data_IF_116535826424
#
_entry.id   IF_116535826424
#
_cell.length_a   1.000
_cell.length_b   1.000
_cell.length_c   1.000
_cell.angle_alpha   90.00
_cell.angle_beta   90.00
_cell.angle_gamma   90.00
#
_symmetry.space_group_name_H-M   'P 1'
#
loop_
_entity.id
_entity.type
_entity.pdbx_description
1 polymer ?
#
# COMPACT_ATOMS: atom_id res chain seq x y z
N UNK A 1 -40.71 -64.47 12.42
CA UNK A 1 -39.98 -63.27 13.30
C UNK A 1 -38.04 -63.87 14.01
N UNK A 2 -37.39 -63.49 13.87
CA UNK A 2 -36.37 -63.83 13.16
C UNK A 2 -34.93 -63.14 13.93
N UNK A 3 -34.36 -63.44 15.11
CA UNK A 3 -33.12 -63.96 15.02
C UNK A 3 -31.87 -63.34 14.28
N UNK A 4 -30.45 -63.06 14.68
CA UNK A 4 -29.23 -64.05 15.50
C UNK A 4 -28.24 -62.97 15.97
N UNK A 5 -27.61 -63.20 16.58
CA UNK A 5 -25.95 -63.54 16.75
C UNK A 5 -25.04 -63.49 16.01
N UNK A 6 -23.88 -63.48 15.82
CA UNK A 6 -22.95 -63.90 15.45
C UNK A 6 -22.16 -63.84 14.36
N UNK A 7 -20.57 -64.05 14.35
CA UNK A 7 -19.06 -64.34 13.55
C UNK A 7 -18.97 -63.36 12.64
N UNK A 8 -17.29 -62.67 12.36
CA UNK A 8 -16.81 -63.67 12.32
C UNK A 8 -16.08 -63.97 10.56
N UNK A 9 -15.48 -63.86 9.48
CA UNK A 9 -14.44 -64.56 8.74
C UNK A 9 -14.60 -63.28 7.53
N UNK A 10 -13.05 -63.03 7.21
CA UNK A 10 -12.59 -63.09 6.63
C UNK A 10 -13.12 -64.08 5.20
N UNK A 11 -12.81 -63.78 3.61
CA UNK A 11 -11.55 -63.74 3.41
C UNK A 11 -11.59 -64.20 1.71
N UNK A 12 -11.23 -62.97 0.61
CA UNK A 12 -10.11 -63.00 -0.43
C UNK A 12 -11.46 -63.30 -1.83
N UNK A 13 -11.69 -62.88 -2.65
CA UNK A 13 -11.10 -63.30 -4.29
C UNK A 13 -11.13 -61.66 -4.62
N UNK A 14 -10.80 -61.63 -6.12
CA UNK A 14 -9.33 -61.73 -6.55
C UNK A 14 -8.61 -60.58 -7.02
N UNK A 15 -7.78 -59.57 -7.41
CA UNK A 15 -6.20 -59.39 -8.72
C UNK A 15 -6.98 -58.76 -9.56
N UNK A 16 -6.23 -57.83 -10.42
CA UNK A 16 -5.54 -57.67 -10.89
C UNK A 16 -4.50 -56.42 -10.69
N UNK A 17 -3.39 -56.65 -10.60
CA UNK A 17 -2.52 -55.72 -10.58
C UNK A 17 -2.16 -54.34 -11.25
N UNK A 18 -1.18 -53.51 -10.86
CA UNK A 18 -0.72 -52.24 -11.10
C UNK A 18 0.15 -51.23 -10.95
N UNK A 19 1.42 -51.80 -10.06
CA UNK A 19 2.33 -50.71 -9.74
C UNK A 19 1.99 -49.52 -8.99
N UNK A 20 2.55 -49.40 -7.50
CA UNK A 20 2.79 -48.14 -7.08
C UNK A 20 3.36 -48.03 -5.31
N UNK A 21 4.56 -48.02 -5.09
CA UNK A 21 5.44 -48.30 -4.05
C UNK A 21 4.76 -48.07 -2.60
N UNK A 22 4.44 -48.52 -2.11
CA UNK A 22 4.21 -47.93 -0.41
C UNK A 22 5.06 -48.55 0.55
N UNK A 23 5.81 -47.40 1.14
CA UNK A 23 6.98 -47.23 1.85
C UNK A 23 6.82 -48.33 3.19
N UNK A 24 6.92 -49.53 3.56
CA UNK A 24 6.82 -50.46 4.86
C UNK A 24 7.77 -49.68 5.49
N UNK A 25 7.29 -49.20 6.91
CA UNK A 25 7.75 -49.05 8.23
C UNK A 25 8.37 -50.28 8.80
N UNK A 26 9.66 -50.96 9.09
CA UNK A 26 10.51 -52.04 9.71
C UNK A 26 10.28 -51.39 10.98
N UNK A 27 9.75 -51.88 12.29
CA UNK A 27 10.29 -52.55 13.40
C UNK A 27 11.50 -53.24 13.74
N UNK A 28 12.62 -53.31 13.59
CA UNK A 28 13.62 -53.65 14.12
C UNK A 28 13.64 -54.02 15.59
N UNK A 29 13.13 -55.28 16.43
CA UNK A 29 13.77 -55.32 17.94
C UNK A 29 14.94 -55.76 17.85
N UNK A 30 16.24 -54.82 18.68
CA UNK A 30 17.29 -55.12 19.16
C UNK A 30 17.36 -55.27 20.15
N UNK A 31 17.23 -56.67 20.95
CA UNK A 31 17.96 -56.68 22.25
C UNK A 31 19.83 -56.33 22.32
N UNK A 32 20.44 -55.36 23.08
CA UNK A 32 21.66 -55.06 23.63
C UNK A 32 21.50 -54.93 25.15
N UNK A 33 22.72 -55.25 26.09
CA UNK A 33 22.28 -55.58 27.44
C UNK A 33 24.38 -55.16 27.34
N UNK A 34 24.56 -54.13 28.57
CA UNK A 34 25.58 -54.06 28.68
C UNK A 34 26.74 -52.57 27.68
N UNK A 35 26.77 -51.64 28.12
CA UNK A 35 27.75 -51.09 28.87
C UNK A 35 28.16 -49.50 28.97
N UNK A 36 28.32 -49.22 30.59
CA UNK A 36 27.94 -48.02 30.98
C UNK A 36 28.79 -46.16 29.79
N UNK A 37 28.18 -45.25 30.21
CA UNK A 37 28.73 -44.14 29.73
C UNK A 37 28.61 -43.21 28.32
N UNK A 38 27.82 -42.13 28.74
CA UNK A 38 28.06 -40.47 28.02
C UNK A 38 28.65 -40.55 26.87
N UNK A 39 27.90 -40.70 26.14
CA UNK A 39 28.20 -39.69 24.58
C UNK A 39 27.27 -38.80 24.22
N UNK A 40 26.89 -37.55 24.22
CA UNK A 40 25.81 -36.89 23.68
C UNK A 40 25.75 -37.15 21.99
N UNK A 41 25.12 -38.13 21.44
CA UNK A 41 24.70 -37.96 19.65
C UNK A 41 23.11 -36.95 19.76
N UNK A 42 24.00 -35.77 19.21
CA UNK A 42 22.96 -34.97 19.02
C UNK A 42 21.98 -35.98 17.66
N UNK A 43 20.50 -35.56 18.00
CA UNK A 43 19.73 -35.59 17.20
C UNK A 43 19.78 -34.42 15.99
N UNK A 44 20.11 -34.05 15.03
CA UNK A 44 20.21 -32.95 13.80
C UNK A 44 18.16 -33.51 13.29
N UNK A 45 18.16 -32.31 13.93
CA UNK A 45 16.58 -32.21 13.35
C UNK A 45 16.37 -31.81 11.79
N UNK A 46 15.78 -32.66 10.76
CA UNK A 46 15.46 -32.79 9.86
C UNK A 46 15.41 -31.23 9.30
N UNK A 47 16.86 -30.40 8.36
CA UNK A 47 15.99 -29.41 7.84
C UNK A 47 15.11 -29.49 6.72
N UNK A 48 14.06 -28.80 7.29
CA UNK A 48 12.61 -28.96 6.02
C UNK A 48 13.24 -27.65 5.75
N UNK A 49 13.99 -27.35 4.25
CA UNK A 49 13.97 -26.22 3.50
C UNK A 49 12.59 -25.95 2.72
N UNK A 50 11.87 -25.00 3.57
CA UNK A 50 10.68 -24.29 2.94
C UNK A 50 11.03 -23.81 2.10
N UNK A 51 11.41 -23.72 0.72
CA UNK A 51 11.59 -22.68 -0.56
C UNK A 51 10.35 -21.73 -0.57
N UNK A 52 10.49 -20.53 -0.48
CA UNK A 52 9.46 -19.16 -0.68
C UNK A 52 10.33 -18.28 -1.75
N UNK A 53 9.31 -17.77 -2.30
CA UNK A 53 9.54 -16.52 -3.16
C UNK A 53 8.04 -16.03 -3.58
N UNK A 54 8.26 -14.96 -3.90
CA UNK A 54 7.25 -13.63 -4.23
C UNK A 54 6.73 -14.41 -5.74
N UNK A 55 5.25 -14.63 -5.38
CA UNK A 55 4.14 -15.13 -6.22
C UNK A 55 4.25 -14.25 -7.64
N UNK A 56 5.14 -13.72 -8.54
CA UNK A 56 5.26 -13.04 -9.29
C UNK A 56 4.48 -13.79 -10.29
N UNK A 57 3.78 -12.79 -11.07
CA UNK A 57 3.14 -13.04 -12.82
C UNK A 57 4.00 -14.02 -13.41
N UNK A 58 3.60 -15.17 -14.52
CA UNK A 58 4.43 -15.98 -15.27
C UNK A 58 3.72 -16.53 -16.49
N UNK A 59 4.28 -17.26 -17.29
CA UNK A 59 3.51 -17.58 -18.22
C UNK A 59 4.15 -18.70 -18.91
N UNK A 60 2.77 -19.48 -19.46
CA UNK A 60 3.35 -20.90 -20.28
C UNK A 60 3.66 -20.52 -21.35
N UNK A 61 3.76 -21.95 -21.92
CA UNK A 61 4.71 -22.12 -23.58
C UNK A 61 3.68 -21.29 -24.73
N UNK A 62 2.26 -20.91 -24.21
CA UNK A 62 0.92 -20.86 -24.91
C UNK A 62 1.20 -19.16 -24.60
N UNK A 63 1.77 -18.26 -23.79
CA UNK A 63 1.65 -16.78 -23.15
C UNK A 63 0.23 -16.74 -22.56
N UNK A 64 -0.06 -18.31 -21.87
CA UNK A 64 -1.31 -18.10 -20.57
C UNK A 64 -0.46 -16.89 -19.64
N UNK A 65 -1.18 -16.43 -18.99
CA UNK A 65 -0.45 -16.06 -17.77
C UNK A 65 -1.12 -16.87 -16.39
N UNK A 66 0.14 -16.83 -15.43
CA UNK A 66 -0.33 -17.96 -14.66
C UNK A 66 0.06 -16.95 -13.59
N UNK A 67 0.64 -17.66 -12.16
CA UNK A 67 1.39 -17.06 -11.05
C UNK A 67 2.25 -18.49 -10.67
N UNK A 68 3.35 -17.69 -10.14
CA UNK A 68 4.85 -18.34 -9.86
C UNK A 68 4.23 -18.94 -8.29
N UNK A 69 4.48 -20.31 -8.45
CA UNK A 69 3.58 -21.01 -6.88
C UNK A 69 4.64 -22.18 -6.91
N UNK A 70 4.99 -23.39 -5.59
CA UNK A 70 5.71 -24.37 -5.96
C UNK A 70 4.48 -25.41 -6.51
N UNK A 71 4.82 -26.36 -7.17
CA UNK A 71 4.14 -27.17 -7.85
C UNK A 71 3.68 -28.22 -6.69
N UNK A 72 3.51 -27.95 -5.57
CA UNK A 72 2.64 -28.69 -4.74
C UNK A 72 1.12 -27.59 -4.83
N UNK A 73 1.80 -26.41 -3.95
CA UNK A 73 0.78 -25.40 -3.75
C UNK A 73 0.10 -24.95 -5.14
N UNK A 74 0.25 -25.42 -6.74
CA UNK A 74 -0.55 -25.15 -7.85
C UNK A 74 -1.38 -25.96 -7.60
N UNK A 75 -0.87 -27.54 -7.55
CA UNK A 75 -1.69 -28.72 -6.99
C UNK A 75 -2.84 -28.59 -6.42
N UNK A 76 -2.07 -27.93 -4.99
CA UNK A 76 -3.60 -28.02 -3.60
C UNK A 76 -4.60 -26.51 -4.46
N UNK A 77 -4.49 -25.66 -5.12
CA UNK A 77 -4.65 -25.13 -5.94
C UNK A 77 -5.60 -25.36 -7.19
N UNK A 78 -5.94 -26.53 -7.11
CA UNK A 78 -6.22 -27.12 -9.06
C UNK A 78 -5.86 -26.77 -10.02
N UNK A 79 -4.88 -26.30 -9.80
CA UNK A 79 -3.61 -25.40 -10.89
C UNK A 79 -3.16 -26.49 -12.27
N UNK A 80 -2.94 -26.04 -13.00
CA UNK A 80 -1.86 -26.38 -13.67
C UNK A 80 -0.68 -25.99 -13.77
N UNK A 81 0.75 -26.44 -13.44
CA UNK A 81 1.88 -26.07 -13.25
C UNK A 81 2.35 -26.50 -14.86
N UNK A 82 2.66 -25.07 -15.58
CA UNK A 82 3.36 -25.25 -16.79
C UNK A 82 4.77 -25.02 -17.32
N UNK A 83 5.43 -24.09 -16.97
CA UNK A 83 6.40 -23.02 -16.81
C UNK A 83 7.46 -23.37 -15.91
N UNK A 84 8.70 -23.33 -15.75
CA UNK A 84 9.52 -22.32 -14.44
C UNK A 84 9.74 -21.20 -14.32
N UNK A 85 9.59 -20.95 -12.78
CA UNK A 85 9.43 -19.71 -12.54
C UNK A 85 10.57 -19.58 -11.43
N UNK A 86 10.52 -18.69 -10.48
CA UNK A 86 11.95 -18.11 -9.89
C UNK A 86 12.43 -19.16 -9.40
N UNK A 87 13.58 -18.63 -10.53
CA UNK A 87 14.79 -19.70 -10.49
C UNK A 87 14.58 -21.35 -10.75
N UNK A 88 13.33 -21.43 -11.00
CA UNK A 88 13.19 -23.46 -11.22
C UNK A 88 13.04 -23.68 -9.99
N UNK A 89 12.32 -22.50 -9.16
CA UNK A 89 12.04 -23.36 -7.73
C UNK A 89 10.78 -23.13 -7.85
N UNK A 90 9.96 -22.56 -8.72
CA UNK A 90 8.76 -23.05 -8.69
C UNK A 90 7.93 -23.17 -9.94
N UNK A 91 6.81 -23.58 -10.31
CA UNK A 91 5.96 -23.55 -11.35
C UNK A 91 5.18 -22.67 -11.82
N UNK A 92 5.02 -22.27 -13.12
CA UNK A 92 3.96 -21.52 -13.96
C UNK A 92 2.50 -21.46 -13.54
N UNK A 93 1.65 -21.61 -12.19
CA UNK A 93 0.59 -21.85 -12.17
C UNK A 93 -0.78 -21.34 -12.24
N UNK A 94 -1.56 -22.19 -13.41
CA UNK A 94 -2.31 -21.63 -14.40
C UNK A 94 -3.71 -22.13 -13.18
N UNK A 95 -4.69 -21.66 -12.72
CA UNK A 95 -5.79 -21.88 -11.90
C UNK A 95 -7.00 -20.90 -11.85
N UNK A 96 -7.87 -21.43 -12.46
CA UNK A 96 -9.00 -20.59 -12.39
C UNK A 96 -9.35 -19.96 -11.31
N UNK A 97 -8.92 -20.33 -9.94
CA UNK A 97 -9.33 -19.69 -8.51
C UNK A 97 -9.12 -18.44 -8.39
N UNK A 98 -7.93 -18.37 -9.18
CA UNK A 98 -7.00 -16.90 -8.95
C UNK A 98 -6.96 -15.81 -10.14
N UNK A 99 -6.86 -16.73 -11.13
CA UNK A 99 -7.54 -15.97 -12.52
C UNK A 99 -8.69 -16.03 -12.62
N UNK A 100 -9.33 -15.24 -12.74
CA UNK A 100 -10.69 -14.71 -13.16
C UNK A 100 -11.14 -14.10 -14.19
N UNK A 101 -12.41 -13.94 -15.06
CA UNK A 101 -12.55 -12.92 -15.78
C UNK A 101 -13.82 -12.63 -15.61
N UNK A 102 -15.02 -12.32 -16.72
CA UNK A 102 -16.22 -11.59 -16.65
C UNK A 102 -17.25 -12.50 -15.38
N UNK A 103 -18.02 -12.02 -15.26
CA UNK A 103 -19.26 -13.01 -14.60
C UNK A 103 -19.15 -13.95 -13.63
N UNK A 104 -17.86 -13.87 -12.72
CA UNK A 104 -17.22 -14.81 -11.93
C UNK A 104 -17.33 -13.97 -10.43
N UNK A 105 -17.63 -15.06 -9.57
CA UNK A 105 -17.30 -14.46 -7.82
C UNK A 105 -15.93 -15.60 -7.54
N UNK A 106 -15.01 -14.75 -6.74
CA UNK A 106 -14.28 -15.23 -6.14
C UNK A 106 -14.17 -14.55 -4.43
N UNK A 107 -13.84 -15.73 -3.31
CA UNK A 107 -13.45 -15.43 -1.96
C UNK A 107 -11.96 -15.46 -1.72
N UNK A 108 -10.98 -15.78 -3.29
CA UNK A 108 -9.83 -15.58 -2.51
C UNK A 108 -9.05 -14.48 -2.20
N UNK A 109 -8.08 -14.89 -1.36
CA UNK A 109 -7.37 -13.19 -0.66
C UNK A 109 -6.77 -13.20 -1.45
N UNK A 110 -6.08 -13.16 -2.77
CA UNK A 110 -5.50 -12.42 -3.87
C UNK A 110 -5.57 -13.34 -5.57
N UNK A 111 -6.68 -12.44 -6.06
CA UNK A 111 -7.06 -12.64 -7.56
C UNK A 111 -6.43 -11.72 -8.47
N UNK A 112 -6.35 -12.38 -9.64
CA UNK A 112 -5.76 -11.53 -10.96
C UNK A 112 -7.41 -11.77 -11.54
N UNK A 113 -7.87 -10.25 -11.96
CA UNK A 113 -9.21 -9.62 -12.97
C UNK A 113 -8.43 -9.34 -14.10
N UNK A 114 -9.42 -10.62 -15.25
CA UNK A 114 -8.20 -9.68 -16.65
C UNK A 114 -9.25 -10.02 -17.98
N UNK A 115 -9.49 -8.61 -18.83
CA UNK A 115 -10.46 -9.02 -19.81
C UNK A 115 -10.26 -10.55 -20.72
N UNK A 116 -11.63 -10.88 -21.29
CA UNK A 116 -12.27 -11.81 -21.89
C UNK A 116 -10.59 -12.67 -22.30
N UNK A 117 -10.04 -12.12 -23.37
CA UNK A 117 -8.99 -12.26 -24.58
C UNK A 117 -7.68 -11.58 -24.11
N UNK A 118 -7.57 -11.28 -22.59
CA UNK A 118 -6.35 -10.94 -22.11
C UNK A 118 -4.87 -12.24 -22.42
N UNK A 119 -3.82 -11.66 -22.49
CA UNK A 119 -3.11 -10.62 -22.90
C UNK A 119 -3.38 -9.75 -24.46
N UNK A 120 -4.53 -10.47 -24.85
CA UNK A 120 -4.89 -8.97 -26.17
C UNK A 120 -5.88 -8.44 -25.77
N UNK A 121 -6.09 -7.12 -26.80
CA UNK A 121 -6.93 -6.34 -26.45
C UNK A 121 -8.76 -7.29 -27.10
N UNK A 122 -9.08 -6.79 -26.36
CA UNK A 122 -10.74 -6.87 -26.94
C UNK A 122 -11.66 -5.43 -26.86
N UNK A 123 -12.49 -5.80 -27.83
CA UNK A 123 -13.15 -4.68 -28.75
C UNK A 123 -14.78 -4.40 -28.62
N UNK A 124 -15.23 -5.33 -27.82
CA UNK A 124 -16.54 -5.61 -27.90
C UNK A 124 -17.40 -4.78 -26.88
N UNK A 125 -18.13 -4.64 -27.05
CA UNK A 125 -19.60 -3.56 -26.11
C UNK A 125 -20.05 -5.08 -24.85
N UNK A 126 -19.38 -4.38 -24.25
CA UNK A 126 -19.59 -5.65 -22.57
C UNK A 126 -19.82 -5.00 -21.34
N UNK A 127 -20.76 -5.68 -20.46
CA UNK A 127 -20.68 -5.67 -18.89
C UNK A 127 -19.76 -6.63 -18.86
N UNK A 128 -18.49 -6.53 -17.82
CA UNK A 128 -17.48 -7.27 -17.18
C UNK A 128 -17.64 -7.13 -16.00
N UNK A 129 -18.24 -7.85 -15.10
CA UNK A 129 -18.06 -8.04 -13.33
C UNK A 129 -17.16 -8.78 -12.68
N UNK A 130 -16.56 -8.81 -11.40
CA UNK A 130 -16.14 -9.86 -10.73
C UNK A 130 -16.98 -9.10 -9.09
N UNK A 131 -17.48 -10.37 -8.92
CA UNK A 131 -17.96 -10.36 -7.61
C UNK A 131 -16.79 -10.91 -6.30
N UNK A 132 -16.99 -10.02 -5.62
CA UNK A 132 -15.76 -10.34 -4.52
C UNK A 132 -16.61 -10.64 -3.15
N UNK A 133 -16.41 -12.41 -2.72
CA UNK A 133 -17.15 -12.44 -1.52
C UNK A 133 -15.82 -12.44 -0.16
N UNK A 134 -16.29 -11.40 0.86
CA UNK A 134 -15.35 -11.09 1.77
C UNK A 134 -16.03 -11.94 3.03
N UNK A 135 -14.86 -13.03 3.18
CA UNK A 135 -15.80 -14.29 4.32
C UNK A 135 -14.94 -14.22 5.29
N UNK A 136 -13.81 -13.34 5.13
CA UNK A 136 -13.04 -13.73 6.69
C UNK A 136 -13.90 -12.17 7.26
N UNK A 137 -13.71 -12.10 8.62
CA UNK A 137 -13.96 -10.82 9.35
C UNK A 137 -13.10 -9.80 9.44
N UNK A 138 -11.79 -10.47 10.21
CA UNK A 138 -10.84 -9.97 9.46
C UNK A 138 -10.10 -8.98 8.68
N UNK A 139 -10.77 -9.16 7.26
CA UNK A 139 -10.88 -7.82 6.22
C UNK A 139 -11.77 -6.63 6.20
N UNK A 140 -10.76 -5.69 6.04
CA UNK A 140 -11.86 -4.18 6.01
C UNK A 140 -11.12 -3.71 4.89
N UNK A 141 -10.53 -4.25 3.74
CA UNK A 141 -10.29 -3.65 2.69
C UNK A 141 -9.41 -4.17 1.55
N UNK A 142 -9.81 -3.83 0.46
CA UNK A 142 -9.61 -4.56 -1.20
C UNK A 142 -8.07 -3.54 -1.65
N UNK A 143 -7.27 -3.88 -1.81
CA UNK A 143 -6.34 -3.46 -2.67
C UNK A 143 -6.28 -3.51 -4.32
N UNK A 144 -6.37 -2.83 -5.27
CA UNK A 144 -6.63 -3.09 -6.23
C UNK A 144 -5.46 -2.31 -7.31
N UNK A 145 -4.61 -3.15 -7.65
CA UNK A 145 -3.23 -2.93 -8.39
C UNK A 145 -3.35 -3.45 -9.80
N UNK A 146 -3.25 -1.74 -10.48
CA UNK A 146 -3.64 -2.08 -11.84
C UNK A 146 -2.38 -2.30 -12.70
N UNK A 147 -1.68 -3.51 -13.01
CA UNK A 147 -0.98 -4.29 -13.45
C UNK A 147 -1.01 -3.46 -14.91
N UNK A 148 -2.22 -4.12 -15.90
CA UNK A 148 -2.40 -2.91 -17.29
C UNK A 148 -4.07 -2.61 -16.90
N UNK A 149 -3.79 -1.46 -17.43
CA UNK A 149 -5.48 -0.69 -17.27
C UNK A 149 -5.21 0.19 -18.78
N UNK A 150 -5.96 -0.33 -19.92
CA UNK A 150 -6.19 0.61 -20.45
C UNK A 150 -7.96 0.35 -21.21
N UNK A 151 -8.28 1.75 -21.31
CA UNK A 151 -10.25 1.75 -21.52
C UNK A 151 -9.95 2.88 -22.29
N UNK A 152 -10.97 3.29 -23.28
CA UNK A 152 -11.67 4.79 -23.91
C UNK A 152 -10.79 5.81 -22.87
N UNK A 153 -10.63 6.69 -23.66
CA UNK A 153 -9.98 8.24 -22.85
C UNK A 153 -11.31 8.95 -22.87
N UNK A 154 -11.31 9.83 -21.38
CA UNK A 154 -12.67 10.53 -21.20
C UNK A 154 -12.78 11.63 -21.96
N UNK A 155 -13.99 11.81 -22.22
CA UNK A 155 -14.54 12.90 -23.27
C UNK A 155 -14.81 14.11 -22.18
N UNK A 156 -14.00 14.98 -22.14
CA UNK A 156 -14.02 16.69 -21.79
C UNK A 156 -14.02 15.80 -19.95
N UNK A 157 -13.03 15.14 -20.07
CA UNK A 157 -12.92 14.73 -18.49
C UNK A 157 -14.09 13.73 -18.12
N UNK A 158 -14.45 13.04 -18.51
CA UNK A 158 -15.67 12.31 -18.01
C UNK A 158 -15.80 10.84 -19.02
N UNK A 159 -15.89 9.95 -18.61
CA UNK A 159 -15.60 8.50 -18.61
C UNK A 159 -17.17 8.14 -19.44
N UNK A 160 -16.97 8.58 -20.84
CA UNK A 160 -18.43 8.39 -21.00
C UNK A 160 -18.82 7.01 -21.88
N UNK A 161 -17.63 6.53 -22.38
CA UNK A 161 -17.25 5.65 -23.20
C UNK A 161 -16.96 4.12 -21.92
N UNK A 162 -15.92 3.98 -21.98
CA UNK A 162 -15.89 2.32 -21.34
C UNK A 162 -15.49 3.04 -20.00
N UNK A 163 -15.55 2.06 -19.10
CA UNK A 163 -15.45 2.91 -17.86
C UNK A 163 -15.07 1.55 -16.63
N UNK A 164 -14.13 1.47 -15.56
CA UNK A 164 -14.42 0.92 -14.66
C UNK A 164 -15.28 1.45 -13.46
N UNK A 165 -15.96 1.07 -12.34
CA UNK A 165 -16.42 1.26 -11.38
C UNK A 165 -16.48 0.34 -10.61
N UNK A 166 -15.90 1.08 -9.26
CA UNK A 166 -16.30 0.01 -8.65
C UNK A 166 -17.38 -0.21 -6.95
N UNK A 167 -17.64 -0.94 -6.83
CA UNK A 167 -18.46 -0.85 -5.41
C UNK A 167 -18.07 -1.80 -3.86
N UNK A 168 -18.73 -1.41 -2.82
CA UNK A 168 -18.54 -2.34 -1.56
C UNK A 168 -19.52 -2.00 -0.95
N UNK A 169 -20.23 -3.46 -0.02
CA UNK A 169 -20.71 -3.51 0.72
C UNK A 169 -20.76 -2.04 2.12
N UNK A 170 -21.78 -1.36 2.03
CA UNK A 170 -21.98 0.01 3.18
C UNK A 170 -21.11 0.81 2.57
N UNK A 171 -20.22 0.75 1.14
CA UNK A 171 -19.18 2.25 1.00
C UNK A 171 -20.47 2.89 0.86
N UNK A 172 -20.04 4.51 0.84
CA UNK A 172 -21.08 4.92 0.59
C UNK A 172 -21.06 5.49 -1.38
N UNK A 173 -21.96 5.52 -1.86
CA UNK A 173 -22.24 5.75 -3.20
C UNK A 173 -21.06 6.80 -3.49
N UNK A 174 -20.28 6.61 -4.77
CA UNK A 174 -19.60 7.99 -5.34
C UNK A 174 -18.38 7.42 -4.56
N UNK A 175 -17.68 6.91 -3.25
CA UNK A 175 -16.98 6.57 -3.04
C UNK A 175 -15.68 6.52 -3.32
N UNK A 176 -15.66 5.90 -4.78
CA UNK A 176 -14.42 5.69 -5.28
C UNK A 176 -15.67 6.04 -6.88
N UNK A 177 -14.36 7.04 -7.16
CA UNK A 177 -14.30 7.49 -8.47
C UNK A 177 -14.45 6.63 -10.01
N UNK A 178 -15.36 6.73 -10.50
CA UNK A 178 -14.95 6.44 -11.94
C UNK A 178 -13.94 6.23 -12.80
N UNK A 179 -13.32 5.52 -13.24
CA UNK A 179 -12.13 5.36 -14.11
C UNK A 179 -12.07 5.16 -15.35
N UNK A 180 -11.23 5.66 -16.62
CA UNK A 180 -11.08 5.29 -17.72
C UNK A 180 -10.04 5.81 -18.27
N UNK A 181 -9.05 5.79 -19.79
CA UNK A 181 -8.41 5.97 -20.16
C UNK A 181 -6.97 5.04 -19.61
N UNK A 182 -5.65 5.58 -19.53
CA UNK A 182 -4.58 4.50 -18.73
C UNK A 182 -4.30 5.19 -17.59
N UNK A 183 -4.57 3.84 -16.75
CA UNK A 183 -3.84 3.88 -15.19
C UNK A 183 -2.80 3.11 -14.75
N UNK A 184 -1.93 2.33 -15.65
CA UNK A 184 -1.16 1.31 -15.49
C UNK A 184 -0.36 2.14 -14.36
N UNK A 185 0.22 0.78 -13.68
CA UNK A 185 0.67 1.09 -12.64
C UNK A 185 0.17 1.82 -11.20
N UNK A 186 -0.90 1.84 -11.25
CA UNK A 186 -1.57 2.71 -10.19
C UNK A 186 -2.28 1.58 -9.64
N UNK A 187 -2.98 2.11 -8.39
CA UNK A 187 -3.66 1.40 -7.25
C UNK A 187 -4.52 2.61 -6.70
N UNK A 188 -5.78 1.21 -6.34
CA UNK A 188 -6.69 2.05 -5.35
C UNK A 188 -7.37 1.34 -4.26
N UNK A 189 -7.12 2.05 -2.82
CA UNK A 189 -7.60 1.44 -1.81
C UNK A 189 -9.34 1.45 -1.62
N UNK A 190 -10.03 -0.27 -1.49
CA UNK A 190 -11.47 -0.07 -1.46
C UNK A 190 -11.90 -0.30 0.21
N UNK A 191 -12.60 0.56 0.88
CA UNK A 191 -13.48 0.16 2.27
C UNK A 191 -13.90 -0.73 2.63
N UNK A 192 -14.07 -1.76 3.38
CA UNK A 192 -15.02 -2.81 3.41
C UNK A 192 -15.33 -2.85 4.56
N UNK A 193 -16.25 -1.67 5.57
CA UNK A 193 -16.19 -1.77 6.54
C UNK A 193 -16.57 -3.26 7.27
N UNK A 194 -16.02 -3.63 8.50
CA UNK A 194 -16.59 -4.74 9.04
C UNK A 194 -17.82 -4.24 9.97
N UNK A 195 -18.95 -5.40 9.80
CA UNK A 195 -20.00 -5.51 10.35
C UNK A 195 -20.07 -5.87 11.81
N UNK A 196 -19.97 -5.86 12.93
CA UNK A 196 -19.91 -6.92 14.39
C UNK A 196 -21.55 -7.25 14.49
N UNK A 197 -22.29 -6.49 13.67
CA UNK A 197 -23.75 -6.43 14.25
C UNK A 197 -24.64 -7.61 12.91
N UNK A 198 -24.24 -7.53 11.78
CA UNK A 198 -25.01 -8.33 10.46
C UNK A 198 -24.33 -9.47 9.97
N UNK A 199 -25.37 -10.00 9.81
CA UNK A 199 -25.31 -11.95 9.69
C UNK A 199 -25.26 -11.64 7.95
N UNK A 200 -25.36 -10.59 7.48
CA UNK A 200 -25.32 -10.51 5.57
C UNK A 200 -23.65 -10.37 5.63
N UNK A 201 -23.56 -10.80 4.26
CA UNK A 201 -22.37 -11.67 3.69
C UNK A 201 -21.64 -9.83 2.93
N UNK A 202 -20.13 -9.66 3.42
CA UNK A 202 -19.48 -8.89 2.79
C UNK A 202 -19.15 -8.78 1.68
N UNK A 203 -19.32 -8.48 0.61
CA UNK A 203 -18.85 -8.46 -0.82
C UNK A 203 -18.20 -7.33 -1.43
N UNK A 204 -17.93 -7.24 -2.63
CA UNK A 204 -17.46 -5.98 -3.55
C UNK A 204 -17.52 -6.36 -4.72
N UNK A 205 -18.18 -5.16 -5.79
CA UNK A 205 -18.06 -5.57 -7.37
C UNK A 205 -17.50 -4.71 -7.91
N UNK A 206 -16.55 -5.12 -8.81
CA UNK A 206 -15.47 -4.46 -9.90
C UNK A 206 -16.27 -4.75 -11.09
N UNK A 207 -16.73 -3.79 -11.82
CA UNK A 207 -17.55 -3.41 -12.73
C UNK A 207 -16.90 -2.61 -13.98
N UNK A 208 -16.38 -3.79 -15.20
CA UNK A 208 -16.48 -2.85 -16.59
C UNK A 208 -17.20 -2.94 -17.38
N UNK A 209 -17.60 -1.58 -17.36
CA UNK A 209 -18.66 -1.02 -18.75
C UNK A 209 -17.96 -0.74 -20.22
N UNK A 210 -17.83 -1.15 -21.56
CA UNK A 210 -16.89 -1.79 -22.36
C UNK A 210 -18.49 -1.23 -23.31
N UNK A 211 -17.82 -0.12 -24.75
CA UNK A 211 -18.49 -0.10 -25.68
C UNK A 211 -17.92 -0.73 -27.14
N UNK A 212 -18.15 -0.18 -28.53
CA UNK A 212 -17.16 -1.32 -29.46
C UNK A 212 -16.61 0.37 -30.09
N UNK A 213 -16.19 1.36 -29.50
CA UNK A 213 -15.59 1.88 -30.21
C UNK A 213 -13.62 2.41 -30.21
N UNK A 214 -13.33 1.63 -29.46
CA UNK A 214 -11.96 0.88 -28.99
C UNK A 214 -11.70 0.08 -28.74
N UNK A 215 -10.75 -0.17 -28.83
CA UNK A 215 -10.04 -1.29 -28.09
C UNK A 215 -9.67 -1.41 -26.52
N UNK A 216 -9.76 -2.26 -25.94
CA UNK A 216 -9.70 -2.17 -24.33
C UNK A 216 -8.97 -3.34 -23.81
N UNK A 217 -8.13 -3.13 -22.64
CA UNK A 217 -7.39 -4.21 -21.94
C UNK A 217 -7.51 -3.93 -20.28
N UNK A 218 -7.41 -4.47 -20.05
CA UNK A 218 -6.85 -4.59 -18.56
C UNK A 218 -6.69 -5.81 -17.67
N UNK A 219 -5.74 -5.71 -16.85
CA UNK A 219 -5.18 -7.19 -15.78
C UNK A 219 -4.67 -6.35 -14.40
N UNK A 220 -5.82 -6.84 -13.56
CA UNK A 220 -5.94 -5.74 -11.71
C UNK A 220 -5.68 -7.35 -11.43
N UNK A 221 -4.11 -6.87 -10.54
CA UNK A 221 -4.37 -7.99 -8.82
C UNK A 221 -5.06 -7.10 -8.20
N UNK A 222 -6.01 -8.09 -7.47
CA UNK A 222 -6.59 -7.29 -6.26
C UNK A 222 -6.48 -8.53 -5.32
N UNK A 223 -6.27 -8.02 -4.12
CA UNK A 223 -5.64 -8.68 -2.57
C UNK A 223 -6.84 -7.68 -1.74
N UNK A 224 -7.43 -9.20 -0.87
CA UNK A 224 -8.20 -8.49 0.50
C UNK A 224 -7.19 -8.57 1.30
N UNK A 225 -6.99 -7.10 2.55
CA UNK A 225 -6.58 -6.95 3.89
C UNK A 225 -7.03 -7.15 4.75
N UNK A 226 -6.24 -7.85 5.70
CA UNK A 226 -6.74 -7.54 7.34
C UNK A 226 -6.74 -6.30 7.69
N UNK A 227 -7.44 -6.32 9.00
CA UNK A 227 -7.65 -4.88 9.58
C UNK A 227 -6.45 -4.73 10.75
N UNK A 228 -5.59 -5.98 10.93
CA UNK A 228 -5.16 -6.05 12.02
C UNK A 228 -3.41 -4.85 11.75
N UNK A 229 -3.39 -4.01 12.82
CA UNK A 229 -2.22 -3.19 12.73
C UNK A 229 -1.02 -4.02 12.63
N UNK A 230 0.09 -4.01 12.09
CA UNK A 230 1.70 -4.54 11.81
C UNK A 230 1.77 -4.61 13.31
N UNK A 231 1.43 -3.47 13.99
CA UNK A 231 1.76 -3.81 15.84
C UNK A 231 0.97 -5.30 16.60
N UNK A 232 0.18 -5.66 16.17
CA UNK A 232 -0.44 -6.87 16.25
C UNK A 232 0.14 -8.34 15.59
N UNK A 233 0.78 -8.18 14.18
CA UNK A 233 1.33 -9.11 13.93
C UNK A 233 2.77 -9.23 15.09
N UNK A 234 3.61 -8.32 15.62
CA UNK A 234 4.46 -8.34 16.31
C UNK A 234 4.02 -9.37 17.68
N UNK A 235 3.01 -9.63 17.82
CA UNK A 235 2.86 -10.62 18.99
C UNK A 235 2.39 -11.75 18.39
N UNK A 236 2.18 -11.70 17.33
CA UNK A 236 1.76 -13.10 16.35
C UNK A 236 2.97 -13.52 15.88
N UNK A 237 4.09 -12.85 14.91
CA UNK A 237 4.87 -13.76 14.53
C UNK A 237 5.68 -13.59 15.79
N UNK A 238 5.97 -13.74 16.80
CA UNK A 238 6.74 -13.93 17.96
C UNK A 238 6.43 -15.58 18.38
N UNK A 239 4.99 -15.99 18.30
CA UNK A 239 4.63 -17.25 18.59
C UNK A 239 4.49 -18.36 17.28
N UNK A 240 4.58 -17.86 16.24
CA UNK A 240 4.52 -19.10 15.12
C UNK A 240 5.18 -18.74 13.80
N UNK A 241 5.78 -17.25 13.70
CA UNK A 241 6.45 -16.96 12.77
C UNK A 241 8.19 -16.76 12.61
N UNK A 242 8.36 -16.32 13.72
CA UNK A 242 9.79 -15.85 14.10
C UNK A 242 11.02 -16.39 13.93
N UNK A 243 10.84 -17.18 12.44
CA UNK A 243 12.14 -17.63 11.40
C UNK A 243 11.99 -16.91 10.12
N UNK A 244 10.12 -16.03 9.70
CA UNK A 244 10.63 -15.12 8.32
C UNK A 244 11.55 -14.03 8.61
N UNK A 245 12.32 -13.67 8.00
CA UNK A 245 12.30 -12.54 7.90
C UNK A 245 11.41 -10.71 7.38
N UNK A 246 11.31 -10.10 7.84
CA UNK A 246 10.26 -9.30 8.13
C UNK A 246 10.25 -8.74 6.64
N UNK A 247 11.34 -8.68 5.60
CA UNK A 247 11.70 -8.36 4.44
C UNK A 247 10.80 -9.30 3.48
N UNK A 248 10.70 -10.52 3.89
CA UNK A 248 9.99 -12.14 3.16
C UNK A 248 8.46 -11.57 2.98
N UNK A 249 7.80 -10.59 3.88
CA UNK A 249 6.56 -10.52 4.45
C UNK A 249 6.28 -9.55 3.32
N UNK A 250 6.15 -9.63 2.27
CA UNK A 250 4.89 -8.41 1.52
C UNK A 250 3.37 -8.29 1.84
N UNK A 251 3.45 -7.96 3.15
CA UNK A 251 1.77 -7.84 3.73
C UNK A 251 1.41 -6.78 3.41
N UNK A 252 0.54 -6.73 2.10
CA UNK A 252 -0.36 -5.26 2.31
C UNK A 252 -1.20 -4.69 3.38
N UNK A 253 -0.68 -3.41 3.73
CA UNK A 253 -1.45 -3.15 4.74
C UNK A 253 -2.06 -2.12 4.63
N UNK A 254 -2.73 -2.31 5.49
CA UNK A 254 -4.17 -1.48 5.17
C UNK A 254 -3.90 0.00 5.39
N UNK A 255 -4.75 0.80 3.99
CA UNK A 255 -4.76 2.35 4.00
C UNK A 255 -5.25 2.88 5.50
N UNK A 256 -4.56 4.18 5.34
CA UNK A 256 -5.89 5.11 6.28
C UNK A 256 -7.12 5.24 5.89
N UNK A 257 -8.56 5.11 6.79
CA UNK A 257 -9.63 5.25 6.57
C UNK A 257 -9.63 6.57 5.46
N UNK A 258 -9.78 6.30 4.69
CA UNK A 258 -10.72 7.64 3.60
C UNK A 258 -9.34 7.53 2.09
N UNK A 259 -8.50 7.03 2.30
CA UNK A 259 -7.37 7.08 1.77
C UNK A 259 -7.33 6.25 0.39
N UNK A 260 -7.97 6.73 -0.94
CA UNK A 260 -8.26 6.21 -1.94
C UNK A 260 -6.65 5.65 -2.46
N UNK A 261 -5.60 6.36 -2.24
CA UNK A 261 -4.60 5.64 -2.71
C UNK A 261 -3.42 6.04 -1.43
N UNK A 262 -2.32 5.12 -1.19
CA UNK A 262 -1.56 4.67 0.10
C UNK A 262 -0.22 4.27 -0.34
N UNK A 263 0.69 5.51 -0.04
CA UNK A 263 2.32 5.36 -0.44
C UNK A 263 3.13 4.92 0.65
N UNK A 264 3.70 3.79 1.38
CA UNK A 264 4.54 3.72 2.89
C UNK A 264 5.89 3.62 1.99
N UNK A 265 6.65 3.82 0.66
CA UNK A 265 8.12 4.12 0.60
C UNK A 265 8.59 5.63 1.26
N UNK A 266 9.99 5.66 1.18
CA UNK A 266 10.71 6.84 2.01
C UNK A 266 10.64 7.57 0.18
N UNK A 267 10.70 7.37 -0.58
CA UNK A 267 10.01 8.26 -1.90
C UNK A 267 9.63 7.00 -3.25
N UNK A 268 8.71 7.76 -3.90
CA UNK A 268 8.10 7.40 -5.03
C UNK A 268 7.60 8.95 -5.71
N UNK A 269 6.70 8.11 -6.62
CA UNK A 269 5.97 8.71 -8.17
C UNK A 269 4.52 8.23 -7.62
N UNK A 270 3.84 10.03 -7.64
CA UNK A 270 2.46 9.55 -7.53
C UNK A 270 2.17 10.21 -8.68
N UNK A 271 0.83 9.81 -9.57
CA UNK A 271 0.55 10.50 -10.47
C UNK A 271 -1.19 10.39 -10.24
N UNK A 272 -1.74 11.43 -10.91
CA UNK A 272 -3.06 11.47 -11.85
C UNK A 272 -3.78 10.52 -12.15
N UNK A 273 -5.28 10.12 -11.39
CA UNK A 273 -5.56 9.53 -12.73
C UNK A 273 -5.61 9.54 -13.94
N UNK A 274 -5.97 8.81 -15.46
CA UNK A 274 -5.55 9.14 -16.70
C UNK A 274 -4.46 10.44 -16.87
N UNK A 275 -3.24 10.63 -16.34
CA UNK A 275 -2.15 11.42 -16.46
C UNK A 275 -2.32 11.34 -17.99
N UNK A 276 -1.94 12.81 -18.46
CA UNK A 276 -2.22 12.78 -19.95
C UNK A 276 -3.33 13.91 -20.26
N UNK A 277 -4.91 13.45 -19.83
CA UNK A 277 -5.64 14.13 -19.72
C UNK A 277 -6.36 13.74 -18.60
N UNK A 278 -6.34 14.26 -17.32
CA UNK A 278 -6.90 14.12 -16.07
C UNK A 278 -8.47 14.19 -16.13
N UNK A 279 -8.74 13.38 -15.34
CA UNK A 279 -10.72 13.04 -15.21
C UNK A 279 -10.96 14.43 -14.25
N UNK A 280 -12.47 14.91 -14.70
CA UNK A 280 -13.66 15.74 -14.33
C UNK A 280 -14.15 15.48 -13.23
N UNK A 281 -14.54 16.30 -11.83
CA UNK A 281 -15.28 15.51 -10.74
C UNK A 281 -14.31 14.64 -9.90
N UNK A 282 -13.47 15.03 -9.77
CA UNK A 282 -12.50 14.37 -9.28
C UNK A 282 -12.33 14.38 -7.74
N UNK A 283 -12.12 14.03 -6.69
CA UNK A 283 -12.03 14.40 -5.23
C UNK A 283 -11.91 12.73 -4.30
N UNK A 284 -10.32 12.87 -4.08
CA UNK A 284 -9.85 11.58 -3.66
C UNK A 284 -8.59 12.20 -2.82
N UNK A 285 -8.46 11.22 -1.61
CA UNK A 285 -7.39 11.62 -0.88
C UNK A 285 -6.00 10.56 -1.15
N UNK A 286 -5.21 11.03 -1.33
CA UNK A 286 -3.83 10.37 -1.59
C UNK A 286 -2.92 10.37 -0.12
N UNK A 287 -2.48 9.06 0.32
CA UNK A 287 -2.01 9.18 1.96
C UNK A 287 -0.46 8.36 1.58
N UNK A 288 0.05 9.61 2.87
CA UNK A 288 1.59 8.89 2.60
C UNK A 288 2.06 8.26 3.85
N UNK A 289 2.56 7.11 4.22
CA UNK A 289 2.97 6.64 5.51
C UNK A 289 3.77 7.66 5.66
N UNK A 290 4.01 7.79 6.66
CA UNK A 290 5.05 8.74 8.33
C UNK A 290 5.69 7.77 7.99
N UNK A 291 7.53 7.98 7.54
CA UNK A 291 8.72 7.18 7.89
C UNK A 291 9.35 7.69 9.78
N UNK A 292 9.53 6.87 10.93
CA UNK A 292 9.69 7.18 11.87
C UNK A 292 10.87 8.67 12.37
N UNK A 293 12.04 8.17 11.12
CA UNK A 293 12.93 9.16 11.12
C UNK A 293 12.99 10.19 10.09
N UNK A 294 11.87 10.46 9.58
CA UNK A 294 11.83 11.69 8.94
C UNK A 294 10.99 12.92 9.20
N UNK A 295 10.93 13.99 8.93
CA UNK A 295 10.45 15.44 9.47
C UNK A 295 9.68 16.36 8.16
N UNK A 296 10.17 15.97 6.77
CA UNK A 296 9.38 16.30 5.96
C UNK A 296 9.19 15.59 4.67
N UNK A 297 8.33 16.11 3.89
CA UNK A 297 8.31 15.48 3.00
C UNK A 297 8.42 16.75 1.52
N UNK A 298 9.37 15.90 0.35
CA UNK A 298 9.99 17.04 -0.46
C UNK A 298 8.92 16.81 -2.22
N UNK A 299 7.94 17.51 -2.67
CA UNK A 299 7.60 17.18 -4.11
C UNK A 299 8.24 18.05 -4.52
N UNK A 300 8.33 17.59 -6.08
CA UNK A 300 8.88 18.19 -7.34
C UNK A 300 8.06 17.35 -8.35
N UNK A 301 8.39 18.09 -9.54
CA UNK A 301 7.61 17.69 -10.58
C UNK A 301 8.78 18.17 -11.71
N UNK A 302 8.76 17.66 -13.01
CA UNK A 302 9.09 18.24 -13.99
C UNK A 302 8.04 18.96 -14.64
N UNK A 303 8.57 19.82 -15.85
CA UNK A 303 8.07 20.63 -16.83
C UNK A 303 6.87 20.34 -17.57
N UNK A 304 7.38 18.50 -17.76
CA UNK A 304 6.28 17.66 -18.58
C UNK A 304 5.69 16.84 -18.00
N UNK A 305 5.75 16.99 -16.74
CA UNK A 305 4.80 16.23 -15.22
C UNK A 305 3.87 17.05 -14.47
N UNK A 306 3.39 18.59 -15.30
CA UNK A 306 2.36 18.81 -14.23
C UNK A 306 1.81 19.90 -15.41
N UNK A 307 0.64 19.88 -15.41
CA UNK A 307 -0.16 21.16 -15.68
C UNK A 307 -1.83 20.61 -15.54
N UNK A 308 -2.18 22.15 -14.30
CA UNK A 308 -3.36 21.92 -13.75
C UNK A 308 -4.21 22.81 -13.76
N UNK A 309 -5.59 23.15 -14.32
CA UNK A 309 -6.41 24.18 -14.57
C UNK A 309 -6.01 25.25 -13.59
N UNK A 310 -5.96 26.28 -13.86
CA UNK A 310 -5.93 27.60 -13.25
C UNK A 310 -6.59 28.58 -13.21
N UNK A 311 -7.42 29.45 -12.66
CA UNK A 311 -8.30 30.65 -12.96
C UNK A 311 -7.69 32.14 -12.79
N UNK A 312 -6.70 32.15 -13.50
CA UNK A 312 -6.17 33.31 -14.23
C UNK A 312 -5.71 33.63 -15.92
N UNK A 313 -5.29 34.29 -16.38
CA UNK A 313 -5.03 34.81 -17.39
C UNK A 313 -3.58 33.99 -17.84
N UNK A 314 -2.71 34.03 -16.80
CA UNK A 314 -1.07 33.32 -16.75
C UNK A 314 -0.92 32.12 -16.38
N UNK A 315 -2.13 30.81 -17.11
CA UNK A 315 -1.90 29.24 -17.13
C UNK A 315 -0.68 28.74 -17.49
N UNK A 316 0.01 29.40 -17.93
CA UNK A 316 1.71 28.19 -17.77
C UNK A 316 2.68 28.52 -16.80
N UNK A 317 2.04 29.45 -15.79
CA UNK A 317 2.76 29.66 -14.48
C UNK A 317 2.23 28.64 -13.40
N UNK A 318 3.67 28.97 -12.37
CA UNK A 318 2.68 27.94 -10.75
C UNK A 318 1.24 28.93 -10.73
N UNK A 319 0.24 28.40 -9.92
CA UNK A 319 -0.95 28.56 -9.49
C UNK A 319 -0.60 28.64 -7.79
N UNK A 320 -1.05 29.13 -6.69
CA UNK A 320 -0.75 28.68 -5.51
C UNK A 320 -1.91 29.34 -4.85
N UNK A 321 -2.38 28.96 -3.82
CA UNK A 321 -3.90 29.42 -2.97
C UNK A 321 -4.80 29.49 -3.43
N UNK A 322 -5.70 29.59 -2.49
CA UNK A 322 -7.09 28.96 -3.13
C UNK A 322 -7.70 30.42 -4.65
N UNK A 323 -7.34 31.35 -4.15
CA UNK A 323 -7.22 32.53 -5.27
C UNK A 323 -7.04 32.13 -6.44
N UNK A 324 -6.27 31.42 -7.37
CA UNK A 324 -5.56 30.63 -8.60
C UNK A 324 -5.82 29.41 -8.31
N UNK A 325 -5.56 28.70 -7.56
CA UNK A 325 -6.16 27.66 -7.59
C UNK A 325 -7.97 27.12 -6.85
N UNK A 326 -8.50 27.78 -6.96
CA UNK A 326 -10.07 28.09 -7.14
C UNK A 326 -11.03 26.51 -7.21
N UNK A 327 -10.79 26.01 -8.33
CA UNK A 327 -11.40 25.23 -9.62
C UNK A 327 -10.82 23.77 -8.80
N UNK A 328 -9.55 23.20 -9.75
CA UNK A 328 -8.72 22.14 -9.94
C UNK A 328 -7.84 22.48 -9.23
N UNK A 329 -6.61 21.21 -8.33
CA UNK A 329 -5.85 21.82 -7.86
C UNK A 329 -5.64 20.54 -6.82
N UNK A 330 -3.99 20.14 -6.92
CA UNK A 330 -3.47 19.55 -5.94
C UNK A 330 -3.12 20.18 -4.44
N UNK A 331 -3.65 19.66 -3.39
CA UNK A 331 -3.86 19.83 -2.22
C UNK A 331 -2.30 19.16 -1.42
N UNK A 332 -1.53 20.19 -0.99
CA UNK A 332 -0.36 19.52 -0.12
C UNK A 332 0.16 20.45 0.85
N UNK A 333 -0.62 20.19 2.24
CA UNK A 333 -0.80 20.52 3.45
C UNK A 333 0.33 21.33 3.94
N UNK A 334 0.39 22.35 4.23
CA UNK A 334 1.23 23.14 4.41
C UNK A 334 2.47 23.48 3.95
N UNK A 335 1.89 23.52 2.45
CA UNK A 335 3.38 23.45 1.58
C UNK A 335 4.35 24.75 1.43
N UNK A 336 5.57 24.64 1.14
CA UNK A 336 6.15 26.20 1.12
C UNK A 336 7.55 25.88 0.58
N UNK A 337 8.24 26.60 1.48
CA UNK A 337 10.23 26.54 0.37
C UNK A 337 10.60 25.50 1.23
N UNK A 338 10.75 25.21 2.44
CA UNK A 338 11.62 25.03 3.01
C UNK A 338 10.55 24.15 4.62
N UNK A 339 8.99 24.14 4.52
CA UNK A 339 8.55 23.87 5.68
C UNK A 339 8.00 25.07 6.54
N UNK A 340 8.93 26.22 6.51
CA UNK A 340 8.54 27.26 7.33
C UNK A 340 7.77 28.38 7.41
N UNK A 341 7.33 29.58 7.59
CA UNK A 341 6.93 31.09 7.72
C UNK A 341 5.65 30.12 6.83
N UNK A 342 5.08 31.31 5.87
CA UNK A 342 4.17 31.30 4.60
C UNK A 342 3.62 30.38 4.34
N UNK A 343 2.85 29.31 4.71
CA UNK A 343 2.25 27.89 3.97
C UNK A 343 1.37 28.42 3.22
N UNK A 344 0.82 27.28 2.17
CA UNK A 344 -0.21 27.00 1.13
C UNK A 344 -0.87 25.98 1.00
N UNK A 345 -1.69 25.72 0.44
CA UNK A 345 -2.52 24.46 0.70
C UNK A 345 -2.46 23.66 -1.02
N UNK A 346 -2.99 25.11 -1.42
CA UNK A 346 -3.57 24.21 -2.90
C UNK A 346 -2.13 24.87 -4.00
N UNK A 347 -2.15 24.07 -5.23
CA UNK A 347 -1.31 24.05 -6.25
C UNK A 347 -1.69 23.55 -7.48
N UNK A 348 -1.68 24.18 -8.39
CA UNK A 348 -2.05 24.30 -10.07
C UNK A 348 -1.24 24.60 -11.03
N UNK A 349 -1.65 25.18 -12.00
CA UNK A 349 -1.15 25.91 -13.55
C UNK A 349 -0.04 24.96 -13.79
N UNK A 350 0.40 25.63 -14.82
CA UNK A 350 1.49 25.02 -15.82
C UNK A 350 2.88 24.41 -15.23
N UNK A 351 3.00 24.90 -13.68
CA UNK A 351 4.03 24.44 -13.33
C UNK A 351 3.84 23.87 -11.41
N UNK A 352 4.67 22.94 -11.03
CA UNK A 352 4.48 22.89 -9.93
C UNK A 352 5.46 23.60 -9.09
N UNK A 353 5.06 24.94 -8.13
CA UNK A 353 6.56 25.68 -7.56
C UNK A 353 5.47 26.11 -6.07
N UNK A 354 6.22 26.52 -4.69
CA UNK A 354 6.07 27.28 -4.06
C UNK A 354 6.13 28.60 -3.85
N UNK A 355 6.48 28.95 -4.77
CA UNK A 355 6.45 30.61 -5.47
C UNK A 355 4.56 30.67 -6.16
N UNK A 356 4.09 31.63 -6.18
CA UNK A 356 3.31 32.00 -6.85
C UNK A 356 3.64 32.55 -8.31
N UNK A 357 2.78 32.81 -8.91
CA UNK A 357 3.48 32.97 -10.65
C UNK A 357 4.87 32.62 -10.81
N UNK A 358 5.18 31.69 -10.58
CA UNK A 358 6.54 30.99 -10.76
C UNK A 358 6.76 30.92 -12.64
N UNK A 359 7.34 31.02 -13.39
CA UNK A 359 7.71 30.63 -14.66
C UNK A 359 8.34 29.34 -14.54
N UNK A 360 9.66 29.12 -13.66
CA UNK A 360 9.85 28.04 -13.28
C UNK A 360 9.35 27.19 -12.05
N UNK A 361 9.50 25.47 -12.26
CA UNK A 361 9.23 24.80 -11.04
C UNK A 361 10.17 25.14 -9.82
N UNK A 362 9.56 24.62 -8.74
CA UNK A 362 10.15 24.67 -7.51
C UNK A 362 10.03 23.80 -6.80
N UNK A 363 10.39 23.15 -5.90
CA UNK A 363 10.03 21.89 -4.74
C UNK A 363 8.82 22.38 -3.59
N UNK A 364 7.69 21.66 -3.73
CA UNK A 364 7.10 22.53 -2.50
C UNK A 364 7.53 21.69 -1.38
N UNK A 365 7.70 21.89 -0.38
CA UNK A 365 8.09 21.22 1.29
C UNK A 365 7.03 20.93 1.87
N UNK A 366 6.10 19.71 2.93
CA UNK A 366 5.37 20.23 3.97
C UNK A 366 6.50 19.52 5.11
N UNK A 367 6.26 20.10 6.34
CA UNK A 367 6.57 19.70 7.34
C UNK A 367 5.63 19.02 8.60
N UNK A 368 4.70 18.56 8.13
CA UNK A 368 3.44 17.92 9.05
C UNK A 368 3.59 17.05 9.78
N UNK A 369 3.40 17.26 10.82
CA UNK A 369 3.91 16.08 12.58
C UNK A 369 2.76 14.87 12.04
N UNK A 370 2.22 14.38 11.18
CA UNK A 370 0.79 13.69 10.99
C UNK A 370 0.91 12.68 9.61
N UNK A 371 0.30 12.10 9.38
CA UNK A 371 0.28 11.29 7.93
C UNK A 371 -0.22 12.71 6.78
N UNK A 372 0.65 12.49 6.15
CA UNK A 372 0.72 13.03 4.64
C UNK A 372 -0.56 12.96 3.74
N UNK A 373 -1.55 13.77 3.78
CA UNK A 373 -2.83 13.57 2.84
C UNK A 373 -2.74 14.65 1.78
N UNK A 374 -2.54 14.12 0.78
CA UNK A 374 -2.77 15.37 -0.46
C UNK A 374 -4.31 14.71 -0.78
N UNK A 375 -4.80 15.98 -1.46
CA UNK A 375 -5.93 15.71 -2.13
C UNK A 375 -6.21 16.26 -3.38
N UNK A 376 -6.35 15.34 -4.43
CA UNK A 376 -6.66 16.18 -5.60
C UNK A 376 -8.33 16.37 -5.97
N UNK A 377 -8.44 17.69 -6.36
CA UNK A 377 -9.82 18.19 -6.64
C UNK A 377 -9.85 18.42 -8.13
N UNK A 378 -11.05 18.18 -8.73
CA UNK A 378 -11.61 18.97 -10.16
C UNK A 378 -12.34 19.19 -9.82
N UNK A 379 -13.35 20.27 -10.83
CA UNK A 379 -14.58 20.71 -11.23
C UNK A 379 -14.93 19.72 -12.22
N UNK A 380 -16.40 20.33 -12.75
CA UNK A 380 -16.74 19.69 -13.78
C UNK A 380 -16.29 20.10 -15.23
N UNK A 381 -15.56 21.23 -15.04
CA UNK A 381 -15.25 21.72 -16.38
C UNK A 381 -13.62 21.41 -17.19
N UNK A 382 -13.40 20.04 -17.35
CA UNK A 382 -12.00 20.09 -18.30
C UNK A 382 -11.64 21.35 -19.22
N UNK A 383 -10.75 22.16 -18.99
CA UNK A 383 -10.81 23.29 -20.02
C UNK A 383 -9.37 22.39 -21.03
N UNK A 384 -8.92 23.06 -22.33
CA UNK A 384 -8.40 22.61 -23.00
C UNK A 384 -6.73 22.71 -22.79
N UNK A 385 -6.40 23.27 -21.73
CA UNK A 385 -5.51 24.09 -22.04
C UNK A 385 -4.20 23.54 -20.32
N UNK A 386 -3.71 22.98 -20.06
CA UNK A 386 -3.63 22.21 -18.87
C UNK A 386 -4.11 21.54 -18.08
N UNK A 387 -4.59 20.71 -19.15
CA UNK A 387 -5.44 19.19 -18.77
C UNK A 387 -4.73 17.83 -18.28
N UNK A 388 -3.22 18.10 -18.52
CA UNK A 388 -2.20 17.19 -18.16
C UNK A 388 -2.67 16.37 -16.97
N UNK A 389 -2.49 17.16 -15.99
CA UNK A 389 -2.83 16.44 -15.10
C UNK A 389 -1.41 16.87 -14.22
N UNK A 390 -0.89 15.53 -12.87
CA UNK A 390 0.14 15.92 -12.66
C UNK A 390 0.71 14.66 -12.18
N UNK A 391 2.37 14.21 -12.38
CA UNK A 391 3.19 13.31 -12.03
C UNK A 391 4.59 13.95 -11.06
N UNK A 392 4.22 13.44 -9.53
CA UNK A 392 5.05 14.40 -8.81
C UNK A 392 6.09 13.43 -8.09
N UNK A 393 7.21 13.65 -7.79
CA UNK A 393 8.32 12.75 -7.33
C UNK A 393 8.02 13.18 -5.48
N UNK A 394 7.75 12.09 -4.69
CA UNK A 394 7.65 13.05 -3.42
C UNK A 394 9.21 12.10 -2.53
N UNK A 395 9.70 12.58 -1.64
CA UNK A 395 10.72 11.89 -0.76
C UNK A 395 10.78 12.94 0.73
N UNK A 396 10.80 11.41 1.71
CA UNK A 396 10.76 11.91 3.10
C UNK A 396 12.29 12.18 3.41
N UNK A 397 12.18 13.07 4.25
CA UNK A 397 13.68 13.97 4.31
C UNK A 397 13.96 13.41 5.75
N UNK A 398 15.05 13.39 6.29
CA UNK A 398 15.35 13.28 7.70
C UNK A 398 16.25 14.40 8.19
N UNK A 399 16.52 15.41 7.08
CA UNK A 399 17.38 16.38 7.90
C UNK A 399 16.80 17.94 7.42
N UNK A 400 17.40 19.12 8.33
CA UNK A 400 16.61 20.40 8.46
C UNK A 400 15.26 20.42 8.82
N UNK A 401 15.06 19.61 10.04
CA UNK A 401 14.38 19.00 10.94
C UNK A 401 13.51 20.05 12.00
N UNK A 402 14.89 20.85 12.07
CA UNK A 402 14.92 22.25 13.20
C UNK A 402 14.43 23.30 12.78
N UNK A 403 13.25 23.77 13.36
CA UNK A 403 12.92 25.33 12.93
C UNK A 403 14.49 25.87 13.57
N UNK A 404 14.41 26.68 12.97
CA UNK A 404 16.29 28.06 13.28
C UNK A 404 15.46 28.41 14.59
N UNK A 405 15.87 27.82 15.64
CA UNK A 405 16.00 29.09 17.24
C UNK A 405 16.88 29.37 16.83
N UNK A 406 16.99 31.00 16.61
CA UNK A 406 17.86 32.12 16.78
C UNK A 406 18.81 31.43 17.85
N UNK A 407 20.23 31.46 17.55
CA UNK A 407 21.10 31.90 18.41
C UNK A 407 21.75 31.72 19.93
N UNK A 408 21.45 30.47 20.40
CA UNK A 408 22.35 30.38 21.30
C UNK A 408 24.30 30.58 21.11
N UNK A 409 25.07 31.60 21.15
CA UNK A 409 25.88 31.29 21.15
C UNK A 409 26.83 30.49 22.32
N UNK A 410 27.35 29.00 22.17
CA UNK A 410 27.87 28.61 23.10
C UNK A 410 29.47 29.38 22.93
N UNK A 411 29.66 29.89 24.00
CA UNK A 411 31.13 30.93 23.76
C UNK A 411 31.48 29.58 24.95
N UNK A 412 32.58 28.69 24.14
CA UNK A 412 33.44 27.85 25.16
C UNK A 412 34.32 29.20 24.50
N UNK A 413 34.87 29.55 26.64
CA UNK A 413 35.73 30.29 26.46
C UNK A 413 36.63 29.18 27.57
N UNK A 414 38.09 28.99 26.34
CA UNK A 414 39.44 28.42 26.45
C UNK A 414 40.12 28.58 28.45
N UNK A 415 40.32 27.11 28.81
CA UNK A 415 40.59 27.22 29.55
C UNK A 415 42.50 28.13 29.76
N UNK A 416 42.41 29.64 30.09
CA UNK A 416 44.61 29.48 29.77
C UNK A 416 44.38 29.63 31.27
N UNK A 417 44.59 29.44 32.11
CA UNK A 417 46.06 29.74 33.36
C UNK A 417 46.37 30.72 33.29
N UNK A 418 45.92 31.70 34.70
CA UNK A 418 47.09 32.57 34.97
C UNK A 418 46.53 33.09 36.36
N UNK A 419 47.80 33.36 37.29
CA UNK A 419 47.61 33.10 38.32
C UNK A 419 47.20 34.34 39.17
N UNK A 420 46.52 34.02 40.19
CA UNK A 420 46.40 35.55 41.79
C UNK A 420 47.13 36.16 42.15
N UNK A 421 46.81 37.52 42.12
CA UNK A 421 46.48 37.88 43.17
C UNK A 421 45.64 38.32 43.76
N UNK A 422 45.98 38.53 45.12
CA UNK A 422 45.49 38.91 46.57
C UNK A 422 44.89 39.92 46.92
N UNK A 423 43.12 40.30 47.29
CA UNK A 423 43.29 41.67 48.35
C UNK A 423 43.29 43.07 47.52
N UNK A 424 42.47 44.07 47.98
CA UNK A 424 41.12 44.19 49.23
C UNK A 424 40.90 45.42 49.28
N UNK A 425 39.66 45.58 49.53
CA UNK A 425 38.87 46.48 50.37
C UNK A 425 37.66 47.88 49.65
N UNK A 426 36.80 47.59 50.68
CA UNK A 426 36.02 49.06 50.55
C UNK A 426 34.23 49.07 50.03
N UNK A 427 33.44 48.70 50.90
CA UNK A 427 32.26 49.36 51.63
C UNK A 427 31.76 50.07 50.75
N UNK A 428 30.49 50.25 50.36
CA UNK A 428 28.93 50.80 51.09
C UNK A 428 28.23 51.00 49.96
N UNK A 429 26.91 50.14 50.58
CA UNK A 429 25.10 51.04 50.35
C UNK A 429 24.83 51.33 49.55
N UNK A 430 23.88 51.37 49.17
CA UNK A 430 22.14 51.41 49.77
C UNK A 430 20.86 50.77 48.50
N UNK A 431 20.51 50.11 48.79
CA UNK A 431 19.03 49.83 48.45
C UNK A 431 17.80 50.49 47.94
N UNK A 432 17.52 49.58 46.75
CA UNK A 432 15.60 49.81 46.50
C UNK A 432 15.15 48.67 45.65
N UNK A 433 14.21 47.69 47.12
CA UNK A 433 13.15 46.92 46.41
C UNK A 433 12.38 47.25 45.11
N UNK A 434 12.37 46.24 44.45
CA UNK A 434 10.99 45.32 44.73
C UNK A 434 10.95 43.92 43.61
N UNK A 435 11.06 43.15 44.26
CA UNK A 435 9.81 41.79 43.50
C UNK A 435 10.06 40.88 41.81
N UNK A 436 10.83 40.04 42.01
CA UNK A 436 9.93 39.01 41.11
C UNK A 436 10.20 37.62 41.90
N UNK A 437 8.43 37.46 41.45
CA UNK A 437 7.98 35.91 42.24
C UNK A 437 7.86 34.92 40.66
N UNK A 438 9.41 34.36 41.09
CA UNK A 438 9.12 32.69 40.60
C UNK A 438 8.20 31.73 41.42
N UNK A 439 7.25 31.50 41.49
CA UNK A 439 6.90 30.06 41.85
C UNK A 439 7.52 29.27 41.08
N UNK A 440 8.74 28.17 41.87
CA UNK A 440 8.24 26.60 41.27
C UNK A 440 7.36 25.92 42.42
N UNK A 441 7.03 25.06 41.75
CA UNK A 441 6.10 23.96 42.39
C UNK A 441 6.95 22.78 42.39
N UNK A 442 7.50 21.88 43.01
CA UNK A 442 7.73 20.58 43.10
C UNK A 442 6.72 19.89 44.26
N UNK A 443 6.37 18.94 43.53
CA UNK A 443 5.99 17.65 44.31
C UNK A 443 5.79 17.59 45.91
N UNK A 444 4.60 17.04 46.39
CA UNK A 444 4.80 15.17 46.44
C UNK A 444 3.18 15.47 47.38
N UNK A 445 2.31 14.04 47.49
CA UNK A 445 1.59 13.49 48.58
C UNK A 445 1.10 12.13 47.96
N UNK A 446 1.71 10.97 48.84
CA UNK A 446 1.70 10.11 48.74
C UNK A 446 0.51 9.85 49.78
N UNK A 447 -0.39 8.60 49.61
CA UNK A 447 -0.83 7.24 50.94
C UNK A 447 -2.17 7.87 50.87
N UNK A 448 -3.18 6.79 50.86
CA UNK A 448 -3.16 5.28 51.73
C UNK A 448 -3.96 4.92 50.39
#
# INVERSE_FOLDING_TARGET
MHSTKLLLFAAFLEIICGTGAILQFSNSTDNFNSDRGRRLSFLRPSIFNVVRFSNDECYDGGNQSGTCYTPIECKTFGGSGTAMCANGYGTCCISSLFSKSCHNTTSQKVVYFKNPSYPASDNQQNYCDLSIDVKDADICQLRLDFLDFQLDPPTKGRCLGDRLSVTASKLATNSIPTLCGLNRHSHIYVSVPQDANSKAGRSASILFVTNNNGAYRWHLRITQIECTKMSDLNRVQKSFFGFIPEAALKVSLPAPQGCLQYYSTASGVIESFNFGHYLANMDYAICIERLPDTCKVVFSSSIADWAIDKNDAYKDTAGVGDIQCSNDYLLIPGGSRDGEGPTFDRFCGGKLSYSKSSQEPAPVVSKANGPIVLRFHTDNQLLTQNNLGFRVQFTQETTNCQSVSSNIVSNSLSVASLSAPVLSGYTNFQNTNENLVLRSNTKYLRLK
#
